data_IF_844215315431
#
_entry.id   IF_844215315431
#
_cell.length_a   1.000
_cell.length_b   1.000
_cell.length_c   1.000
_cell.angle_alpha   90.00
_cell.angle_beta   90.00
_cell.angle_gamma   90.00
#
_symmetry.space_group_name_H-M   'P 1'
#
loop_
_entity.id
_entity.type
_entity.pdbx_description
1 polymer ?
#
# COMPACT_ATOMS: atom_id res chain seq x y z
N UNK A 1 -0.34 18.69 -5.87
CA UNK A 1 0.89 18.75 -4.45
C UNK A 1 1.43 18.09 -4.91
N UNK A 2 3.07 18.19 -4.56
CA UNK A 2 4.17 17.48 -4.65
C UNK A 2 3.92 16.42 -3.92
N UNK A 3 4.07 15.44 -4.33
CA UNK A 3 4.35 14.10 -3.72
C UNK A 3 5.49 13.03 -3.24
N UNK A 4 6.99 14.24 -3.22
CA UNK A 4 7.94 13.07 -3.06
C UNK A 4 7.71 12.53 -2.00
N UNK A 5 8.30 11.57 -1.82
CA UNK A 5 8.24 10.34 -0.96
C UNK A 5 8.40 10.71 0.44
N UNK A 6 8.48 10.92 1.43
CA UNK A 6 9.10 11.39 2.98
C UNK A 6 10.75 10.54 2.70
N UNK A 7 11.55 10.54 3.20
CA UNK A 7 12.38 9.41 3.29
C UNK A 7 12.51 8.59 4.28
N UNK A 8 11.48 8.66 5.48
CA UNK A 8 10.64 7.73 6.07
C UNK A 8 10.33 6.17 5.30
N UNK A 9 9.98 6.58 4.28
CA UNK A 9 9.05 5.45 3.42
C UNK A 9 10.23 4.60 2.57
N UNK A 10 10.95 4.66 3.03
CA UNK A 10 12.50 3.43 2.80
C UNK A 10 12.41 2.49 3.43
N UNK A 11 12.18 2.62 4.59
CA UNK A 11 11.95 1.33 5.07
C UNK A 11 10.83 0.17 5.18
N UNK A 12 10.42 -0.82 5.65
CA UNK A 12 9.19 -1.63 5.32
C UNK A 12 8.32 -1.22 6.59
N UNK A 13 8.83 -0.82 7.52
CA UNK A 13 8.10 -0.43 8.86
C UNK A 13 7.12 0.99 8.34
N UNK A 14 7.96 1.79 7.51
CA UNK A 14 7.15 3.14 7.26
C UNK A 14 6.56 2.65 6.34
N UNK A 15 6.43 1.91 5.37
CA UNK A 15 5.68 1.82 4.37
C UNK A 15 4.30 0.96 4.63
N UNK A 16 4.60 0.12 5.74
CA UNK A 16 3.36 -1.23 6.51
C UNK A 16 2.31 0.40 7.16
N UNK A 17 3.36 1.51 7.95
CA UNK A 17 2.45 2.31 8.25
C UNK A 17 1.17 3.24 7.57
N UNK A 18 1.78 3.61 6.33
CA UNK A 18 1.60 4.65 5.70
C UNK A 18 0.64 3.63 4.95
N UNK A 19 0.93 2.48 4.28
CA UNK A 19 0.00 1.61 3.76
C UNK A 19 -1.56 1.37 4.41
N UNK A 20 -0.97 0.91 5.78
CA UNK A 20 -1.96 1.26 6.36
C UNK A 20 -3.39 2.29 6.47
N UNK A 21 -2.34 3.36 6.68
CA UNK A 21 -3.33 4.54 6.81
C UNK A 21 -4.17 4.72 5.32
N UNK A 22 -3.19 4.57 4.01
CA UNK A 22 -4.09 4.31 3.07
C UNK A 22 -5.16 3.90 2.85
N UNK A 23 -5.08 2.11 3.45
CA UNK A 23 -6.18 1.56 3.05
C UNK A 23 -6.87 1.18 4.25
N UNK A 24 -7.06 1.98 5.23
CA UNK A 24 -8.06 2.49 5.51
C UNK A 24 -8.72 3.79 5.62
N UNK A 25 -8.56 4.24 4.73
CA UNK A 25 -8.89 5.86 3.79
C UNK A 25 -9.88 5.40 3.24
N UNK A 26 -9.69 4.23 1.92
CA UNK A 26 -10.33 3.98 1.25
C UNK A 26 -11.89 2.82 1.78
N UNK A 27 -11.27 1.74 2.70
CA UNK A 27 -12.19 1.33 3.42
C UNK A 27 -13.46 1.65 4.60
N UNK A 28 -12.87 2.55 4.41
CA UNK A 28 -13.39 3.62 5.82
C UNK A 28 -13.31 2.78 6.99
N UNK A 29 -12.46 2.37 7.81
CA UNK A 29 -11.73 1.73 8.94
C UNK A 29 -10.96 2.64 9.36
N UNK A 30 -10.67 2.06 10.79
CA UNK A 30 -9.68 2.99 12.00
C UNK A 30 -8.50 2.09 11.62
N UNK A 31 -7.18 2.64 11.36
CA UNK A 31 -5.82 2.21 11.04
C UNK A 31 -5.19 1.10 11.97
N UNK A 32 -6.44 1.23 13.06
CA UNK A 32 -5.62 0.39 14.17
C UNK A 32 -6.27 -0.79 14.07
N UNK A 33 -7.45 -1.05 13.49
CA UNK A 33 -8.49 -2.33 13.32
C UNK A 33 -7.88 -3.66 12.34
N UNK A 34 -6.94 -2.88 11.17
CA UNK A 34 -6.21 -3.05 10.17
C UNK A 34 -5.27 -4.22 10.46
N UNK A 35 -5.05 -5.67 10.16
CA UNK A 35 -4.03 -6.53 10.62
C UNK A 35 -3.09 -6.38 9.18
N UNK A 36 -2.02 -5.99 9.52
CA UNK A 36 -1.18 -6.31 7.90
C UNK A 36 -0.92 -7.55 7.55
N UNK A 37 -1.36 -8.68 8.27
CA UNK A 37 -1.10 -9.82 8.03
C UNK A 37 -2.39 -10.49 7.56
N UNK A 38 -3.68 -9.66 7.50
CA UNK A 38 -5.39 -10.36 6.60
C UNK A 38 -5.23 -9.91 5.41
N UNK A 39 -6.06 -10.79 4.69
CA UNK A 39 -6.46 -10.72 3.32
C UNK A 39 -6.90 -9.29 2.94
N UNK A 40 -6.47 -8.52 2.23
CA UNK A 40 -7.28 -7.04 1.89
C UNK A 40 -8.80 -6.95 1.23
N UNK A 41 -9.23 -8.01 0.76
CA UNK A 41 -10.18 -8.39 0.63
C UNK A 41 -10.97 -8.61 1.88
N UNK A 42 -11.01 -9.08 3.22
CA UNK A 42 -11.41 -9.35 3.80
C UNK A 42 -11.61 -7.95 4.62
N UNK A 43 -10.70 -7.00 4.69
CA UNK A 43 -11.26 -5.77 5.00
C UNK A 43 -11.66 -4.82 4.42
N UNK A 44 -12.46 -5.90 3.40
CA UNK A 44 -13.21 -4.49 2.51
C UNK A 44 -13.15 -3.94 1.21
N UNK A 45 -11.34 -4.25 0.61
CA UNK A 45 -10.80 -3.68 -0.56
C UNK A 45 -11.39 -4.53 -1.83
N UNK A 46 -12.64 -3.73 -2.23
CA UNK A 46 -12.55 -4.19 -3.92
C UNK A 46 -11.77 -4.29 -4.78
N UNK A 47 -12.16 -4.42 -6.03
CA UNK A 47 -11.46 -4.47 -7.02
C UNK A 47 -11.28 -3.11 -7.56
N UNK A 48 -12.21 -1.98 -7.34
CA UNK A 48 -12.09 -0.47 -7.56
C UNK A 48 -10.97 0.09 -6.93
N UNK A 49 -11.30 0.04 -5.59
CA UNK A 49 -10.13 0.51 -4.53
C UNK A 49 -9.30 0.26 -4.82
N UNK A 50 -9.07 -1.29 -4.94
CA UNK A 50 -7.36 -1.94 -5.30
C UNK A 50 -6.76 -1.48 -6.02
N UNK A 51 -7.32 -0.91 -7.63
CA UNK A 51 -6.62 0.22 -8.59
C UNK A 51 -6.76 1.13 -8.66
N UNK A 52 -7.08 2.12 -7.48
CA UNK A 52 -6.64 2.93 -6.91
C UNK A 52 -5.78 3.59 -6.04
N UNK A 53 -5.75 2.26 -4.58
CA UNK A 53 -5.20 2.22 -4.30
C UNK A 53 -3.39 1.94 -4.97
N UNK A 54 -3.22 1.30 -5.97
CA UNK A 54 -2.36 1.23 -6.88
C UNK A 54 -1.90 2.68 -7.23
N UNK A 55 -2.73 3.19 -7.60
CA UNK A 55 -2.36 4.28 -8.44
C UNK A 55 -1.86 5.87 -7.53
N UNK A 56 -2.63 5.73 -6.41
CA UNK A 56 -1.82 6.16 -4.97
C UNK A 56 -0.08 6.12 -4.87
N UNK A 57 -0.29 4.53 -4.82
CA UNK A 57 1.32 4.49 -4.47
C UNK A 57 2.26 4.62 -5.95
N UNK A 58 1.32 4.48 -7.05
CA UNK A 58 2.63 4.94 -7.92
C UNK A 58 3.02 6.51 -7.72
N UNK A 59 2.03 7.02 -8.18
CA UNK A 59 2.16 8.48 -7.44
C UNK A 59 3.03 8.87 -6.71
N UNK A 60 3.33 8.47 -5.53
CA UNK A 60 3.35 9.01 -4.20
C UNK A 60 5.02 8.26 -3.93
N UNK A 61 5.12 7.03 -4.44
CA UNK A 61 6.49 6.38 -4.74
C UNK A 61 6.87 6.49 -5.86
N UNK A 62 6.44 7.06 -7.14
CA UNK A 62 7.08 7.31 -8.53
C UNK A 62 7.92 6.53 -8.74
N UNK A 63 7.40 5.05 -9.20
CA UNK A 63 7.34 3.98 -9.21
C UNK A 63 6.11 3.40 -10.02
N UNK A 64 6.27 2.18 -10.89
CA UNK A 64 5.36 1.88 -11.76
C UNK A 64 4.79 0.77 -11.00
N UNK A 65 3.24 0.43 -10.77
CA UNK A 65 2.63 -0.40 -10.52
C UNK A 65 1.57 -0.75 -10.80
N UNK A 66 1.65 -2.46 -10.96
CA UNK A 66 0.58 -2.85 -11.76
C UNK A 66 -0.74 -2.93 -10.92
N UNK A 67 -1.74 -2.57 -11.26
CA UNK A 67 -3.30 -2.87 -10.98
C UNK A 67 -3.17 -3.85 -10.55
N UNK A 68 -2.77 -5.27 -10.53
CA UNK A 68 -3.25 -6.67 -10.12
C UNK A 68 -2.48 -6.45 -8.83
N UNK A 69 -1.51 -5.74 -8.43
CA UNK A 69 -0.69 -5.49 -7.03
C UNK A 69 -1.26 -6.23 -5.79
N UNK A 70 -2.42 -6.05 -5.52
CA UNK A 70 -3.72 -6.82 -4.39
C UNK A 70 -3.75 -7.63 -4.62
N UNK A 71 -3.62 -8.16 -6.00
CA UNK A 71 -3.93 -10.23 -6.15
C UNK A 71 -2.62 -10.75 -6.18
N UNK A 72 -1.45 -10.25 -6.18
CA UNK A 72 -0.45 -10.79 -6.06
C UNK A 72 0.17 -11.00 -4.76
N UNK A 73 -0.01 -9.53 -4.12
CA UNK A 73 0.18 -9.61 -2.44
C UNK A 73 -0.86 -8.96 -1.86
N UNK A 74 -1.79 -9.93 -1.27
CA UNK A 74 -3.07 -9.59 -0.90
C UNK A 74 -3.10 -9.33 0.79
N UNK A 75 -1.80 -8.58 0.96
CA UNK A 75 -2.18 -8.25 2.56
C UNK A 75 -1.12 -7.23 2.46
N UNK A 76 -1.08 -5.79 3.08
CA UNK A 76 -0.16 -4.83 3.72
C UNK A 76 0.61 -5.46 4.11
N UNK A 77 1.15 -6.54 4.56
CA UNK A 77 2.52 -6.93 4.99
C UNK A 77 3.29 -7.36 3.65
N UNK A 78 2.52 -7.94 2.78
CA UNK A 78 3.02 -8.52 1.50
C UNK A 78 3.19 -7.29 0.18
N UNK A 79 2.93 -6.34 0.48
CA UNK A 79 2.75 -4.82 -0.50
C UNK A 79 3.75 -4.61 0.05
N UNK A 80 4.05 -4.19 1.69
CA UNK A 80 5.65 -3.42 2.18
C UNK A 80 6.49 -4.13 1.77
N UNK A 81 6.05 -5.58 1.77
CA UNK A 81 7.79 -6.26 1.40
C UNK A 81 7.90 -5.91 -0.30
N UNK A 82 7.42 -6.30 -1.32
CA UNK A 82 7.17 -5.39 -2.56
C UNK A 82 7.84 -4.28 -2.57
N UNK A 83 6.89 -3.02 -1.97
CA UNK A 83 7.15 -1.82 -2.42
C UNK A 83 9.29 -1.39 -2.07
N UNK A 84 9.06 -2.42 -0.80
CA UNK A 84 10.53 -1.74 -0.05
C UNK A 84 11.57 -2.36 -1.37
N UNK A 85 11.15 -3.76 -1.48
CA UNK A 85 12.15 -4.21 -2.30
C UNK A 85 12.26 -3.77 -3.47
N UNK A 86 11.02 -3.34 -4.45
CA UNK A 86 11.66 -2.31 -5.29
C UNK A 86 11.78 -0.86 -5.60
N UNK A 87 12.18 -0.16 -4.22
CA UNK A 87 12.33 1.05 -4.16
C UNK A 87 13.57 0.65 -3.54
N UNK A 88 14.43 -0.46 -3.08
CA UNK A 88 15.85 -0.84 -2.76
C UNK A 88 16.40 -0.89 -4.37
N UNK A 89 15.64 -1.43 -5.24
CA UNK A 89 16.53 -1.09 -6.90
C UNK A 89 16.57 -0.32 -8.05
N UNK A 90 16.36 0.89 -7.13
CA UNK A 90 16.08 2.25 -7.86
C UNK A 90 17.40 2.91 -7.69
#
# INVERSE_FOLDING_TARGET
>A
MATTPPAALRSKTELKLWLTALIADYVDADPTSLDPHRPLAEAGLDSVYAVSVCADIEETLGIPVEPTLAWDHPTIDAIAEYLHHALALR
#
